data_IF_875495584841
#
_entry.id   IF_875495584841
#
_cell.length_a   1.000
_cell.length_b   1.000
_cell.length_c   1.000
_cell.angle_alpha   90.00
_cell.angle_beta   90.00
_cell.angle_gamma   90.00
#
_symmetry.space_group_name_H-M   'P 1'
#
loop_
_entity.id
_entity.type
_entity.pdbx_description
1 polymer ?
#
# COMPACT_ATOMS: atom_id res chain seq x y z
N UNK A 1 -17.85 -31.62 -16.49
CA UNK A 1 -18.78 -31.04 -15.80
C UNK A 1 -18.25 -29.57 -16.25
N UNK A 2 -18.97 -29.21 -16.96
CA UNK A 2 -18.54 -27.37 -16.54
C UNK A 2 -19.75 -26.70 -16.35
N UNK A 3 -18.90 -26.05 -15.15
CA UNK A 3 -19.74 -24.98 -14.60
C UNK A 3 -19.80 -23.62 -15.31
N UNK A 4 -21.21 -23.62 -16.05
CA UNK A 4 -21.47 -22.51 -16.75
C UNK A 4 -21.58 -21.14 -15.73
N UNK A 5 -20.23 -20.25 -16.33
CA UNK A 5 -21.14 -18.67 -16.01
C UNK A 5 -22.26 -18.33 -16.29
N UNK A 6 -22.79 -18.13 -15.85
CA UNK A 6 -24.65 -17.82 -16.06
C UNK A 6 -24.14 -16.20 -16.37
N UNK A 7 -24.36 -15.82 -17.62
CA UNK A 7 -23.99 -14.56 -18.02
C UNK A 7 -25.27 -13.27 -17.40
N UNK A 8 -24.71 -12.69 -16.60
CA UNK A 8 -25.55 -11.46 -16.17
C UNK A 8 -25.84 -10.86 -17.23
N UNK A 9 -27.31 -11.25 -17.53
CA UNK A 9 -28.38 -10.31 -18.38
C UNK A 9 -28.18 -8.99 -18.42
N UNK A 10 -27.99 -8.08 -19.34
CA UNK A 10 -28.04 -6.64 -19.45
C UNK A 10 -26.69 -5.75 -18.26
N UNK A 11 -25.63 -6.15 -17.96
CA UNK A 11 -24.31 -5.75 -17.16
C UNK A 11 -23.39 -5.47 -18.43
N UNK A 12 -23.17 -4.04 -18.37
CA UNK A 12 -21.82 -3.39 -19.07
C UNK A 12 -20.93 -4.27 -18.93
N UNK A 13 -20.51 -5.07 -19.41
CA UNK A 13 -19.16 -6.09 -19.25
C UNK A 13 -17.83 -5.25 -18.99
N UNK A 14 -17.36 -5.09 -17.47
CA UNK A 14 -16.41 -4.09 -17.53
C UNK A 14 -15.62 -4.58 -17.92
N UNK A 15 -14.43 -3.85 -18.85
CA UNK A 15 -13.61 -4.53 -20.19
C UNK A 15 -12.27 -5.38 -19.23
N UNK A 16 -12.41 -5.24 -17.71
CA UNK A 16 -11.05 -5.13 -16.90
C UNK A 16 -10.79 -6.45 -16.35
N UNK A 17 -10.18 -7.24 -16.34
CA UNK A 17 -10.29 -8.45 -15.52
C UNK A 17 -9.88 -8.06 -13.87
N UNK A 18 -9.67 -8.94 -13.01
CA UNK A 18 -9.17 -8.29 -11.80
C UNK A 18 -7.45 -8.43 -11.51
N UNK A 19 -6.97 -9.25 -12.43
CA UNK A 19 -5.50 -8.94 -12.87
C UNK A 19 -5.10 -7.72 -13.79
N UNK A 20 -5.96 -7.40 -14.26
CA UNK A 20 -5.64 -5.93 -14.69
C UNK A 20 -5.42 -4.51 -13.45
N UNK A 21 -7.40 -4.74 -12.96
CA UNK A 21 -7.36 -4.29 -11.91
C UNK A 21 -5.95 -3.94 -10.72
N UNK A 22 -5.56 -5.33 -10.38
CA UNK A 22 -4.51 -5.58 -9.53
C UNK A 22 -3.26 -4.97 -9.53
N UNK A 23 -2.74 -4.74 -10.88
CA UNK A 23 -1.58 -4.44 -11.88
C UNK A 23 -1.73 -2.91 -11.75
N UNK A 24 -3.20 -2.38 -12.00
CA UNK A 24 -2.85 -1.07 -11.63
C UNK A 24 -2.76 0.03 -11.23
N UNK A 25 -1.64 1.45 -11.43
CA UNK A 25 -1.62 1.99 -10.31
C UNK A 25 -2.13 2.55 -10.12
N UNK A 26 -3.61 2.85 -10.48
CA UNK A 26 -4.95 3.50 -9.82
C UNK A 26 -5.37 3.19 -8.86
N UNK A 27 -5.14 2.13 -8.29
CA UNK A 27 -5.29 1.53 -6.98
C UNK A 27 -4.62 2.03 -5.73
N UNK A 28 -3.55 2.45 -6.43
CA UNK A 28 -2.47 2.94 -4.96
C UNK A 28 -2.41 4.72 -5.04
N UNK A 29 -3.47 5.22 -6.00
CA UNK A 29 -3.68 6.58 -5.86
C UNK A 29 -4.39 7.13 -5.01
N UNK A 30 -5.49 6.13 -4.44
CA UNK A 30 -6.62 6.52 -3.33
C UNK A 30 -5.68 7.07 -1.89
N UNK A 31 -5.39 8.40 -1.28
CA UNK A 31 -5.14 8.43 -0.15
C UNK A 31 -6.00 8.18 0.98
N UNK A 32 -7.20 7.70 1.05
CA UNK A 32 -7.95 7.02 1.83
C UNK A 32 -8.15 8.02 2.85
N UNK A 33 -8.77 9.44 1.81
CA UNK A 33 -9.70 10.22 2.98
C UNK A 33 -11.02 9.96 3.15
N UNK A 34 -11.62 9.15 2.59
CA UNK A 34 -13.01 8.69 3.45
C UNK A 34 -14.29 9.63 2.58
N UNK A 35 -13.71 10.79 1.62
CA UNK A 35 -14.73 11.56 1.11
C UNK A 35 -15.88 11.01 0.21
N UNK A 36 -15.35 9.99 -0.26
CA UNK A 36 -16.26 8.98 -1.50
C UNK A 36 -17.18 8.26 -0.37
N UNK A 37 -16.74 7.73 0.76
CA UNK A 37 -17.76 7.12 2.03
C UNK A 37 -18.88 7.83 2.28
N UNK A 38 -18.42 8.86 2.91
CA UNK A 38 -19.37 10.19 3.33
C UNK A 38 -20.32 10.85 2.44
N UNK A 39 -19.92 10.92 0.97
CA UNK A 39 -20.57 11.00 0.06
C UNK A 39 -21.54 10.58 -0.62
N UNK A 40 -21.16 8.92 -0.27
CA UNK A 40 -22.29 7.68 -1.49
C UNK A 40 -23.40 7.70 -0.59
N UNK A 41 -24.32 7.80 -1.72
CA UNK A 41 -25.61 7.89 -1.72
C UNK A 41 -26.13 6.17 -1.54
N UNK A 42 -25.37 5.08 -1.52
CA UNK A 42 -25.04 4.38 -1.41
C UNK A 42 -24.71 3.21 -0.54
N UNK A 43 -24.56 4.16 0.37
CA UNK A 43 -23.87 3.71 1.91
C UNK A 43 -22.69 2.65 1.61
N UNK A 44 -21.69 2.93 0.17
CA UNK A 44 -21.15 1.73 -0.37
C UNK A 44 -19.24 2.47 0.39
N UNK A 45 -18.72 1.55 1.34
CA UNK A 45 -17.44 1.84 1.45
C UNK A 45 -16.13 1.34 0.68
N UNK A 46 -16.23 2.36 0.24
CA UNK A 46 -15.26 2.19 -1.23
C UNK A 46 -13.45 2.05 -0.82
N UNK A 47 -13.63 2.89 0.27
CA UNK A 47 -12.11 2.58 1.03
C UNK A 47 -12.08 1.58 1.71
N UNK A 48 -12.76 0.18 2.64
CA UNK A 48 -12.29 -0.81 2.62
C UNK A 48 -11.81 -1.98 1.54
N UNK A 49 -12.89 -1.20 -0.06
CA UNK A 49 -12.39 -2.02 -0.81
C UNK A 49 -11.46 -1.95 -1.44
N UNK A 50 -10.62 -0.53 -1.44
CA UNK A 50 -9.65 0.21 -2.22
C UNK A 50 -8.25 -0.82 -1.33
N UNK A 51 -8.60 -0.96 -0.01
CA UNK A 51 -7.60 -1.59 0.58
C UNK A 51 -7.48 -2.90 0.41
N UNK A 52 -8.44 -3.56 0.36
CA UNK A 52 -8.71 -4.94 0.16
C UNK A 52 -7.71 -5.02 -1.44
N UNK A 53 -8.16 -4.15 -1.97
CA UNK A 53 -7.89 -4.81 -4.02
C UNK A 53 -5.98 -4.90 -3.68
N UNK A 54 -5.93 -3.48 -2.73
CA UNK A 54 -3.95 -3.20 -2.38
C UNK A 54 -3.28 -4.22 -1.64
N UNK A 55 -4.49 -4.99 -0.64
CA UNK A 55 -3.88 -6.25 -0.25
C UNK A 55 -3.59 -7.33 -1.44
N UNK A 56 -4.61 -8.14 -2.14
CA UNK A 56 -4.54 -8.56 -2.98
C UNK A 56 -2.91 -8.66 -4.37
N UNK A 57 -3.14 -6.97 -4.45
CA UNK A 57 -2.07 -6.70 -5.51
C UNK A 57 -0.70 -7.20 -4.62
N UNK A 58 -0.42 -6.41 -3.73
CA UNK A 58 0.25 -6.87 -2.55
C UNK A 58 0.64 -8.35 -2.55
N UNK A 59 -0.20 -9.37 -2.70
CA UNK A 59 0.34 -10.82 -2.58
C UNK A 59 0.51 -10.92 -3.74
N UNK A 60 0.19 -10.63 -4.71
CA UNK A 60 0.61 -11.01 -5.95
C UNK A 60 1.86 -10.24 -6.88
N UNK A 61 2.20 -9.43 -5.93
CA UNK A 61 3.72 -9.18 -5.91
C UNK A 61 3.69 -7.46 -7.36
N UNK A 62 2.71 -7.09 -7.25
CA UNK A 62 2.08 -5.62 -7.95
C UNK A 62 1.92 -4.74 -6.98
N UNK A 63 3.19 -4.42 -6.33
CA UNK A 63 3.59 -3.21 -5.23
C UNK A 63 4.33 -2.10 -6.09
N UNK A 64 4.01 -1.00 -6.18
CA UNK A 64 5.03 0.46 -6.98
C UNK A 64 6.09 0.41 -5.98
N UNK A 65 7.28 0.41 -7.50
CA UNK A 65 8.81 0.44 -6.55
C UNK A 65 9.09 1.58 -5.82
N UNK A 66 8.00 2.69 -5.64
CA UNK A 66 8.10 3.94 -4.70
C UNK A 66 8.05 3.36 -3.52
N UNK A 67 6.77 2.46 -3.29
CA UNK A 67 6.45 1.96 -1.94
C UNK A 67 6.79 0.72 -1.45
N UNK A 68 7.73 -0.23 -2.34
CA UNK A 68 8.72 -0.93 -1.89
C UNK A 68 9.92 -0.71 -1.10
N UNK A 69 10.44 0.71 -2.10
CA UNK A 69 11.91 1.47 -1.52
C UNK A 69 11.25 2.07 -0.32
N UNK A 70 10.07 2.72 0.36
CA UNK A 70 9.58 3.30 1.31
C UNK A 70 9.21 2.09 2.06
N UNK A 71 9.29 0.71 1.77
CA UNK A 71 9.40 -0.52 2.78
C UNK A 71 10.55 -1.17 3.05
N UNK A 72 11.50 -0.69 2.14
CA UNK A 72 12.64 -1.23 2.58
C UNK A 72 13.69 0.17 3.35
N UNK A 73 13.13 1.20 3.29
CA UNK A 73 13.95 2.24 3.98
C UNK A 73 13.16 1.72 5.41
N UNK A 74 12.04 1.41 6.03
CA UNK A 74 11.45 1.33 7.34
C UNK A 74 12.21 0.03 7.76
N UNK A 75 12.74 -0.97 7.13
CA UNK A 75 13.39 -2.41 7.14
C UNK A 75 14.58 -1.90 8.05
N UNK A 76 15.05 -0.56 7.19
CA UNK A 76 16.47 -0.45 7.44
C UNK A 76 16.86 0.28 8.54
N UNK A 77 15.47 1.31 8.66
CA UNK A 77 15.76 2.81 9.54
C UNK A 77 14.75 2.24 10.21
N UNK A 78 14.00 1.85 10.79
CA UNK A 78 12.77 1.92 11.55
C UNK A 78 12.01 3.05 10.85
N UNK A 79 12.14 4.02 9.89
CA UNK A 79 11.17 5.11 9.77
C UNK A 79 11.02 5.30 8.05
N UNK A 80 9.89 5.62 7.51
CA UNK A 80 9.16 5.48 6.03
C UNK A 80 9.83 6.89 5.41
N UNK A 81 10.76 7.37 6.10
CA UNK A 81 11.52 8.44 5.29
C UNK A 81 13.55 8.81 6.21
N UNK A 82 14.22 8.64 5.11
CA UNK A 82 15.25 9.02 6.35
C UNK A 82 15.51 10.58 5.85
N UNK A 83 15.58 10.87 6.96
CA UNK A 83 16.06 12.62 7.32
C UNK A 83 17.39 13.01 6.45
N UNK A 84 16.94 14.04 5.81
CA UNK A 84 18.82 14.65 5.12
C UNK A 84 18.87 15.69 6.08
N UNK A 85 20.63 15.23 6.50
CA UNK A 85 21.71 16.13 7.40
C UNK A 85 21.07 17.53 7.41
N UNK A 86 21.08 17.81 6.27
CA UNK A 86 20.19 19.86 6.21
C UNK A 86 19.10 19.93 6.98
N UNK A 87 18.13 19.23 6.88
CA UNK A 87 16.92 19.07 7.54
C UNK A 87 17.04 18.72 9.33
N UNK A 88 18.01 18.07 9.48
CA UNK A 88 18.25 17.69 10.91
C UNK A 88 19.12 19.11 11.54
N UNK A 89 20.01 20.10 11.07
CA UNK A 89 20.69 21.04 11.36
C UNK A 89 19.45 22.11 11.47
N UNK A 90 18.71 22.33 10.19
CA UNK A 90 17.50 22.93 10.13
C UNK A 90 16.75 22.83 11.71
N UNK A 91 16.42 21.63 12.32
CA UNK A 91 15.48 21.32 13.11
C UNK A 91 16.61 22.01 13.97
N UNK A 92 18.14 21.78 14.66
CA UNK A 92 18.87 22.49 15.94
C UNK A 92 18.13 23.85 15.77
N UNK A 93 18.82 24.59 14.94
CA UNK A 93 18.76 25.94 14.22
C UNK A 93 17.51 26.49 15.04
N UNK A 94 16.61 25.93 14.88
CA UNK A 94 15.10 26.32 15.08
C UNK A 94 14.96 26.29 16.83
N UNK A 95 15.93 25.30 17.41
CA UNK A 95 15.56 24.92 18.78
C UNK A 95 14.34 23.56 19.00
N UNK A 96 14.14 22.81 18.01
CA UNK A 96 13.33 21.86 18.11
C UNK A 96 13.82 20.93 18.44
N UNK A 97 13.23 19.77 19.15
CA UNK A 97 13.86 18.59 19.91
C UNK A 97 14.66 17.97 18.92
N UNK A 98 15.37 16.78 19.55
CA UNK A 98 16.38 15.69 18.42
C UNK A 98 14.56 14.65 18.25
N UNK A 99 15.14 14.20 16.82
CA UNK A 99 13.63 12.91 16.24
C UNK A 99 14.39 12.02 17.38
N UNK A 100 12.90 11.51 17.74
CA UNK A 100 12.40 10.17 18.42
C UNK A 100 13.46 8.99 18.20
N UNK A 101 14.38 8.25 18.40
CA UNK A 101 14.86 7.36 18.80
C UNK A 101 13.97 6.06 18.07
N UNK A 102 14.49 5.27 17.13
CA UNK A 102 13.50 3.97 17.09
C UNK A 102 14.32 2.92 17.12
N UNK A 103 13.42 1.96 18.25
CA UNK A 103 14.55 0.79 17.66
C UNK A 103 14.05 -0.32 16.75
N UNK A 104 15.09 -0.48 15.68
CA UNK A 104 14.83 -0.93 14.47
C UNK A 104 15.33 -2.58 14.18
N UNK A 105 15.33 -2.72 15.54
CA UNK A 105 15.48 -4.28 16.06
C UNK A 105 14.33 -5.01 15.94
N UNK A 106 13.23 -4.09 16.97
CA UNK A 106 11.55 -4.57 16.92
C UNK A 106 11.09 -3.95 16.24
N UNK A 107 11.06 -3.20 15.63
CA UNK A 107 10.44 -2.63 14.39
C UNK A 107 10.38 -4.13 13.09
N UNK A 108 11.55 -4.55 13.34
CA UNK A 108 12.46 -5.61 12.31
C UNK A 108 11.47 -6.32 12.35
N UNK A 109 11.76 -7.21 13.89
CA UNK A 109 10.91 -8.52 14.59
C UNK A 109 9.27 -8.72 14.30
N UNK A 110 8.97 -7.13 14.49
CA UNK A 110 7.52 -7.18 13.89
C UNK A 110 6.86 -7.21 12.17
N UNK A 111 7.91 -6.43 11.64
CA UNK A 111 7.74 -6.80 10.24
C UNK A 111 8.31 -7.73 9.89
N UNK A 112 9.34 -8.60 10.52
CA UNK A 112 9.31 -10.38 9.96
C UNK A 112 7.73 -11.25 10.49
N UNK A 113 7.58 -11.14 11.88
CA UNK A 113 6.68 -11.61 12.15
C UNK A 113 5.21 -11.60 11.22
N UNK A 114 4.94 -10.29 10.86
CA UNK A 114 3.44 -10.28 9.82
C UNK A 114 4.13 -10.56 8.12
N UNK A 115 5.26 -11.19 8.09
CA UNK A 115 5.74 -11.70 6.71
C UNK A 115 5.83 -10.61 5.42
N UNK A 116 6.08 -9.30 6.18
CA UNK A 116 6.38 -7.97 5.38
C UNK A 116 7.18 -7.93 4.84
N UNK A 117 8.51 -8.28 4.63
CA UNK A 117 9.79 -8.64 3.78
C UNK A 117 9.72 -9.53 3.05
N UNK A 118 9.22 -10.64 3.01
CA UNK A 118 8.15 -11.85 1.85
C UNK A 118 7.83 -10.81 0.85
N UNK A 119 6.57 -10.11 1.09
CA UNK A 119 6.09 -9.18 0.61
C UNK A 119 7.05 -8.20 -0.48
N UNK A 120 7.42 -7.68 0.35
CA UNK A 120 8.40 -6.68 -0.77
C UNK A 120 9.35 -7.35 -1.86
N UNK A 121 9.56 -8.36 -1.30
CA UNK A 121 10.81 -9.19 -2.34
C UNK A 121 10.11 -9.81 -3.52
N UNK A 122 8.77 -10.12 -3.45
CA UNK A 122 7.52 -10.82 -4.55
C UNK A 122 7.66 -9.52 -5.28
N UNK A 123 7.97 -10.30 -6.84
CA UNK A 123 7.55 -9.46 -8.34
C UNK A 123 6.37 -10.16 -8.73
N UNK A 124 6.01 -9.61 -9.06
CA UNK A 124 4.90 -9.79 -10.06
C UNK A 124 5.55 -10.45 -11.50
N UNK A 125 5.48 -12.00 -12.29
CA UNK A 125 5.27 -12.52 -13.10
C UNK A 125 4.57 -11.43 -14.12
N UNK A 126 5.48 -11.04 -14.77
CA UNK A 126 4.56 -10.18 -16.24
C UNK A 126 3.68 -10.69 -16.68
#
# INVERSE_FOLDING_TARGET
MGEGEAPCRGGRRFPWSLREVLASEEIWMCASCYTCVDRCPRDVDFTYVSLALRNLAAREGFIPDALRMMGNTILQTGLVYKMPASRLKAREKHGLPPLPSTDVKQVRELLEAVGFPALLAKKAEG
#
